data_IF_509156148979
#
_entry.id   IF_509156148979
#
_cell.length_a   1.000
_cell.length_b   1.000
_cell.length_c   1.000
_cell.angle_alpha   90.00
_cell.angle_beta   90.00
_cell.angle_gamma   90.00
#
_symmetry.space_group_name_H-M   'P 1'
#
loop_
_entity.id
_entity.type
_entity.pdbx_description
1 polymer ?
#
# COMPACT_ATOMS: atom_id res chain seq x y z
N UNK A 1 8.81 -57.70 -3.44
CA UNK A 1 9.56 -56.22 -3.03
C UNK A 1 8.70 -55.17 -3.47
N UNK A 2 8.25 -54.77 -1.88
CA UNK A 2 7.08 -53.68 -2.45
C UNK A 2 7.84 -52.12 -2.01
N UNK A 3 7.51 -51.41 -3.17
CA UNK A 3 8.27 -49.92 -2.71
C UNK A 3 7.09 -49.49 -1.86
N UNK A 4 8.01 -48.85 -0.80
CA UNK A 4 7.01 -48.68 0.64
C UNK A 4 6.69 -46.75 -0.42
N UNK A 5 5.61 -46.55 -0.43
CA UNK A 5 5.07 -45.48 -0.38
C UNK A 5 5.04 -44.19 0.77
N UNK A 6 6.68 -43.79 1.40
CA UNK A 6 6.66 -43.09 2.26
C UNK A 6 7.49 -42.23 1.82
N UNK A 7 8.28 -41.83 1.30
CA UNK A 7 8.84 -40.42 0.76
C UNK A 7 8.10 -39.32 0.31
N UNK A 8 6.53 -39.24 0.01
CA UNK A 8 6.82 -38.30 -0.66
C UNK A 8 5.36 -37.10 -0.19
N UNK A 9 5.44 -37.37 1.27
CA UNK A 9 4.72 -36.82 1.83
C UNK A 9 5.42 -35.25 3.04
N UNK A 10 6.36 -35.50 3.17
CA UNK A 10 7.42 -34.12 3.53
C UNK A 10 7.61 -33.31 2.85
N UNK A 11 6.81 -32.72 2.03
CA UNK A 11 7.01 -31.79 1.02
C UNK A 11 5.31 -30.94 0.86
N UNK A 12 4.61 -30.62 1.83
CA UNK A 12 3.77 -30.33 2.07
C UNK A 12 3.10 -29.19 2.93
N UNK A 13 4.20 -29.09 4.00
CA UNK A 13 3.51 -28.10 5.24
C UNK A 13 4.69 -26.74 5.78
N UNK A 14 5.42 -25.77 4.12
CA UNK A 14 6.31 -25.23 5.32
C UNK A 14 6.02 -23.53 4.33
N UNK A 15 4.54 -23.78 3.73
CA UNK A 15 4.26 -22.45 2.53
C UNK A 15 3.21 -21.67 2.50
N UNK A 16 2.57 -21.89 3.67
CA UNK A 16 0.90 -21.20 3.79
C UNK A 16 1.17 -19.89 4.86
N UNK A 17 2.46 -19.54 5.11
CA UNK A 17 2.91 -18.25 6.34
C UNK A 17 2.77 -16.80 5.58
N UNK A 18 3.02 -16.81 3.89
CA UNK A 18 2.79 -15.64 3.35
C UNK A 18 1.57 -14.37 2.90
N UNK A 19 0.41 -15.63 2.71
CA UNK A 19 -0.32 -15.17 2.13
C UNK A 19 -1.66 -14.27 3.04
N UNK A 20 -1.33 -13.53 4.17
CA UNK A 20 -1.87 -12.26 4.39
C UNK A 20 -1.53 -10.20 4.13
N UNK A 21 -0.36 -10.54 3.64
CA UNK A 21 0.19 -9.12 2.85
C UNK A 21 0.08 -8.89 1.82
N UNK A 22 0.08 -10.05 0.99
CA UNK A 22 0.30 -9.96 -0.56
C UNK A 22 -1.33 -9.36 -1.20
N UNK A 23 -2.34 -9.43 -0.36
CA UNK A 23 -3.85 -9.39 -1.11
C UNK A 23 -4.29 -8.04 -0.99
N UNK A 24 -3.08 -6.71 -0.99
CA UNK A 24 -3.94 -5.72 -1.97
C UNK A 24 -2.32 -4.75 -2.29
N UNK A 25 -2.40 -5.42 -3.95
CA UNK A 25 -1.43 -5.19 -5.26
C UNK A 25 -2.26 -3.69 -5.60
N UNK A 26 -2.82 -2.54 -5.04
CA UNK A 26 -2.60 -1.42 -5.63
C UNK A 26 -2.10 -0.88 -6.60
N UNK A 27 -2.41 0.10 -7.75
CA UNK A 27 -1.74 0.49 -8.70
C UNK A 27 -1.03 1.22 -8.17
N UNK A 28 0.17 1.76 -8.58
CA UNK A 28 0.88 3.12 -8.56
C UNK A 28 0.62 4.10 -9.91
N UNK A 29 1.07 5.05 -9.75
CA UNK A 29 0.21 6.37 -10.29
C UNK A 29 2.01 7.35 -11.00
N UNK A 30 1.95 7.03 -12.09
CA UNK A 30 3.04 8.07 -13.28
C UNK A 30 2.75 9.56 -12.84
N UNK A 31 3.21 10.76 -12.88
CA UNK A 31 3.51 11.64 -13.01
C UNK A 31 2.93 12.37 -14.17
N UNK A 32 1.85 13.59 -14.18
CA UNK A 32 1.65 14.08 -14.87
C UNK A 32 1.87 14.88 -16.16
N UNK A 33 2.23 15.46 -17.40
CA UNK A 33 2.72 15.70 -18.17
C UNK A 33 2.42 17.55 -17.57
N UNK A 34 4.21 18.01 -17.20
CA UNK A 34 4.45 19.53 -16.77
C UNK A 34 4.56 19.24 -15.40
N UNK A 35 5.01 18.31 -15.08
CA UNK A 35 5.66 17.90 -13.77
C UNK A 35 7.29 18.28 -13.80
N UNK A 36 7.64 19.06 -13.01
CA UNK A 36 9.27 18.57 -12.66
C UNK A 36 9.85 17.41 -12.76
N UNK A 37 10.96 17.41 -13.51
CA UNK A 37 11.51 16.84 -14.49
C UNK A 37 11.95 15.94 -13.68
N UNK A 38 12.88 15.99 -12.43
CA UNK A 38 13.34 15.67 -11.47
C UNK A 38 12.41 14.71 -10.37
N UNK A 39 11.30 15.41 -10.09
CA UNK A 39 10.25 14.09 -9.58
C UNK A 39 9.53 13.54 -9.85
N UNK A 40 9.25 13.76 -10.89
CA UNK A 40 8.73 12.86 -12.31
C UNK A 40 9.93 11.48 -12.12
N UNK A 41 11.13 11.92 -12.29
CA UNK A 41 12.57 11.02 -12.47
C UNK A 41 12.66 10.34 -11.31
N UNK A 42 12.14 10.57 -9.83
CA UNK A 42 12.47 9.83 -8.98
C UNK A 42 10.61 9.42 -8.49
N UNK A 43 9.59 9.63 -8.68
CA UNK A 43 8.66 8.87 -8.74
C UNK A 43 8.70 7.63 -9.58
N UNK A 44 9.05 7.44 -10.64
CA UNK A 44 8.98 6.54 -11.59
C UNK A 44 10.35 5.60 -11.11
N UNK A 45 11.45 6.07 -10.74
CA UNK A 45 12.49 5.22 -9.49
C UNK A 45 11.89 4.71 -8.48
N UNK A 46 10.86 5.32 -8.10
CA UNK A 46 10.45 4.71 -6.63
C UNK A 46 9.30 3.62 -7.44
N UNK A 47 8.96 3.54 -8.50
CA UNK A 47 7.66 2.38 -9.01
C UNK A 47 8.54 1.41 -9.43
N UNK A 48 9.69 1.76 -9.89
CA UNK A 48 10.24 0.91 -10.62
C UNK A 48 10.98 -0.39 -9.16
N UNK A 49 11.57 0.32 -7.79
CA UNK A 49 12.13 0.20 -6.80
C UNK A 49 10.34 -0.98 -6.23
N UNK A 50 9.44 -0.42 -5.85
CA UNK A 50 8.52 -0.85 -5.62
C UNK A 50 7.77 -2.43 -5.96
N UNK A 51 7.87 -2.38 -7.57
CA UNK A 51 7.89 -3.45 -8.51
C UNK A 51 9.11 -4.41 -7.85
N UNK A 52 10.31 -4.28 -7.89
CA UNK A 52 11.52 -5.29 -7.11
C UNK A 52 11.24 -5.30 -5.69
N UNK A 53 10.63 -4.79 -4.63
CA UNK A 53 9.64 -5.00 -3.72
C UNK A 53 10.95 -4.64 -2.58
N UNK A 54 11.91 -3.49 -3.58
CA UNK A 54 12.93 -2.56 -2.47
C UNK A 54 12.29 -1.35 -1.82
N UNK A 55 11.34 -2.13 -0.97
CA UNK A 55 10.50 -1.09 0.27
C UNK A 55 11.30 0.07 0.63
N UNK A 56 12.29 -0.26 1.03
CA UNK A 56 12.80 1.13 1.51
C UNK A 56 13.44 2.33 0.54
N UNK A 57 14.48 1.52 -0.47
CA UNK A 57 14.36 2.17 -1.61
C UNK A 57 13.50 3.20 -2.15
N UNK A 58 12.14 2.46 -2.89
CA UNK A 58 10.86 2.90 -3.47
C UNK A 58 10.82 3.86 -2.34
N UNK A 59 10.68 3.63 -1.02
CA UNK A 59 10.48 4.91 0.21
C UNK A 59 11.16 6.00 -0.23
N UNK A 60 12.41 6.17 -0.03
CA UNK A 60 13.43 7.09 -0.35
C UNK A 60 13.29 8.08 -1.71
N UNK A 61 12.91 7.39 -2.98
CA UNK A 61 12.44 7.95 -4.23
C UNK A 61 11.30 8.35 -4.08
N UNK A 62 10.33 8.07 -3.69
CA UNK A 62 9.24 8.36 -3.45
C UNK A 62 8.98 9.78 -2.72
N UNK A 63 9.80 10.21 -1.08
CA UNK A 63 10.48 10.96 -0.51
C UNK A 63 10.75 12.07 -1.69
N UNK A 64 11.67 11.54 -2.05
CA UNK A 64 12.51 12.47 -3.11
C UNK A 64 11.40 13.17 -4.38
N UNK A 65 10.75 12.83 -4.58
CA UNK A 65 9.60 13.29 -5.39
C UNK A 65 8.85 14.29 -4.49
N UNK A 66 8.12 13.86 -3.44
CA UNK A 66 7.68 14.65 -2.50
C UNK A 66 8.60 16.10 -2.16
N UNK A 67 9.49 15.70 -2.02
CA UNK A 67 10.58 16.79 -1.75
C UNK A 67 11.00 17.81 -2.27
N UNK A 68 10.74 17.11 -3.70
CA UNK A 68 11.12 18.23 -4.95
C UNK A 68 9.37 18.86 -5.18
N UNK A 69 8.27 18.43 -5.60
CA UNK A 69 6.92 18.68 -5.49
C UNK A 69 6.06 17.94 -4.93
N UNK A 70 6.13 19.50 -3.54
CA UNK A 70 4.82 18.84 -2.50
C UNK A 70 3.41 18.62 -3.15
N UNK A 71 3.34 19.05 -4.36
CA UNK A 71 1.96 18.80 -4.76
C UNK A 71 1.34 17.69 -5.59
N UNK A 72 2.53 16.89 -5.82
CA UNK A 72 2.54 16.17 -6.82
C UNK A 72 1.78 14.73 -5.88
N UNK A 73 0.39 14.52 -6.51
CA UNK A 73 -0.67 14.07 -5.62
C UNK A 73 -0.29 12.45 -5.89
N UNK A 74 0.59 11.97 -7.14
CA UNK A 74 1.08 10.69 -7.40
C UNK A 74 2.72 10.29 -6.85
N UNK A 75 3.17 11.08 -6.15
CA UNK A 75 4.34 10.92 -5.50
C UNK A 75 3.75 10.57 -3.63
N UNK A 76 2.87 11.39 -3.14
CA UNK A 76 2.14 11.33 -1.77
C UNK A 76 1.72 10.05 -1.91
N UNK A 77 0.59 9.44 -3.17
CA UNK A 77 -0.01 8.66 -3.18
C UNK A 77 0.89 7.16 -3.24
N UNK A 78 2.06 7.46 -4.06
CA UNK A 78 3.11 6.13 -4.10
C UNK A 78 3.58 6.00 -2.86
N UNK A 79 4.41 7.10 -1.68
CA UNK A 79 5.05 7.05 -0.92
C UNK A 79 3.73 6.26 0.26
N UNK A 80 2.14 6.74 -0.11
CA UNK A 80 1.35 6.07 0.88
C UNK A 80 1.36 4.28 1.00
N UNK A 81 1.23 3.58 -0.63
CA UNK A 81 1.26 2.44 -1.01
C UNK A 81 2.71 1.83 -0.61
N UNK A 82 3.81 2.59 -0.59
CA UNK A 82 5.17 1.69 0.03
C UNK A 82 5.01 2.01 1.23
N UNK A 83 4.50 2.92 2.17
CA UNK A 83 4.61 3.02 4.16
C UNK A 83 3.46 1.83 4.25
N UNK A 84 2.23 1.41 3.49
CA UNK A 84 1.60 0.55 3.58
C UNK A 84 1.85 -0.90 3.58
N UNK A 85 2.81 -0.85 2.45
CA UNK A 85 3.50 -2.42 2.18
C UNK A 85 4.31 -2.70 3.70
N UNK A 86 5.15 -1.53 4.33
CA UNK A 86 6.16 -1.73 5.31
C UNK A 86 4.88 -1.73 6.62
N UNK A 87 3.63 -1.56 6.27
CA UNK A 87 3.35 -1.67 8.08
C UNK A 87 3.05 -0.52 9.09
N UNK A 88 3.30 0.37 7.86
CA UNK A 88 3.57 1.78 8.22
C UNK A 88 2.18 2.60 8.55
N UNK A 89 0.93 2.38 8.56
CA UNK A 89 -0.68 2.70 8.42
C UNK A 89 -1.06 4.16 8.67
N UNK A 90 -0.43 4.77 10.15
CA UNK A 90 -0.44 5.57 10.02
C UNK A 90 -0.04 6.73 9.25
N UNK A 91 1.31 6.45 9.03
CA UNK A 91 2.35 7.39 7.90
C UNK A 91 1.52 7.41 6.52
N UNK A 92 1.20 6.23 6.40
CA UNK A 92 0.85 5.55 4.86
C UNK A 92 -0.80 7.08 4.77
N UNK A 93 -1.43 6.79 5.84
CA UNK A 93 -2.75 7.39 5.78
C UNK A 93 -2.38 8.96 5.48
N UNK A 94 -1.63 9.48 6.21
CA UNK A 94 -0.99 10.88 5.74
C UNK A 94 -1.07 11.11 4.60
N UNK A 95 -0.25 10.14 3.63
CA UNK A 95 0.43 10.79 2.48
C UNK A 95 -0.98 10.31 1.29
N UNK A 96 -2.10 9.07 1.87
CA UNK A 96 -3.15 9.17 1.10
C UNK A 96 -3.94 10.41 1.17
N UNK A 97 -4.35 11.11 2.53
CA UNK A 97 -5.10 11.98 2.87
C UNK A 97 -4.40 13.36 1.87
N UNK A 98 -3.27 13.31 1.73
CA UNK A 98 -2.65 14.73 1.25
C UNK A 98 -2.45 14.38 -0.37
N UNK A 99 -2.44 13.24 -0.93
CA UNK A 99 -2.79 13.06 -2.35
C UNK A 99 -4.22 12.98 -3.00
N UNK A 100 -5.25 12.66 -1.67
CA UNK A 100 -6.60 12.76 -2.21
C UNK A 100 -7.12 14.68 -2.02
N UNK A 101 -6.26 15.48 -1.34
CA UNK A 101 -6.66 16.61 -1.57
C UNK A 101 -5.70 17.94 -2.60
N UNK A 102 -4.57 17.19 -3.01
CA UNK A 102 -4.27 17.74 -4.16
C UNK A 102 -5.15 17.21 -5.35
N UNK A 103 -5.41 15.67 -5.51
CA UNK A 103 -6.17 15.71 -6.90
C UNK A 103 -7.20 14.55 -6.06
N UNK A 104 -8.31 15.65 -5.59
CA UNK A 104 -9.84 15.38 -5.85
C UNK A 104 -10.54 14.56 -7.37
N UNK A 105 -11.47 13.77 -6.70
CA UNK A 105 -11.76 13.52 -7.93
C UNK A 105 -11.31 12.21 -8.69
N UNK A 106 -10.13 11.38 -8.01
CA UNK A 106 -8.97 10.82 -9.15
C UNK A 106 -9.42 8.98 -7.72
N UNK A 107 -10.46 8.52 -9.18
CA UNK A 107 -10.85 7.58 -8.39
C UNK A 107 -9.42 6.09 -8.15
N UNK A 108 -8.47 6.88 -8.26
CA UNK A 108 -7.14 5.72 -7.86
C UNK A 108 -7.02 5.98 -6.73
N UNK A 109 -7.01 7.27 -6.21
CA UNK A 109 -7.03 8.33 -4.93
C UNK A 109 -8.16 7.92 -3.86
N UNK A 110 -8.73 8.31 -4.63
CA UNK A 110 -10.26 7.67 -3.50
C UNK A 110 -10.04 6.14 -2.88
N UNK A 111 -10.24 5.30 -4.12
CA UNK A 111 -10.43 3.40 -3.76
C UNK A 111 -9.02 3.32 -3.03
N UNK A 112 -7.85 3.85 -2.18
CA UNK A 112 -6.35 3.67 -1.25
C UNK A 112 -6.89 2.84 0.09
N UNK A 113 -6.27 2.19 0.26
CA UNK A 113 -6.40 1.19 1.57
C UNK A 113 -6.80 1.96 3.30
N UNK A 114 -6.69 3.01 3.01
CA UNK A 114 -7.10 3.87 4.27
C UNK A 114 -8.52 4.21 4.16
N UNK A 115 -9.01 4.60 3.07
CA UNK A 115 -10.61 5.16 2.58
C UNK A 115 -11.51 3.44 2.10
N UNK A 116 -10.94 2.72 2.01
CA UNK A 116 -11.87 1.57 1.70
C UNK A 116 -12.32 1.01 2.35
N UNK A 117 -13.96 0.70 2.77
CA UNK A 117 -14.68 0.13 4.06
C UNK A 117 -14.16 -1.54 3.82
N UNK A 118 -13.97 -1.87 2.32
CA UNK A 118 -13.18 -3.27 2.55
C UNK A 118 -12.14 -3.71 3.31
N UNK A 119 -12.11 -3.50 4.38
CA UNK A 119 -11.47 -3.80 5.45
C UNK A 119 -10.08 -5.10 4.98
N UNK A 120 -9.03 -5.00 5.04
CA UNK A 120 -7.82 -5.52 4.88
C UNK A 120 -8.37 -6.76 5.73
N UNK A 121 -8.54 -8.32 5.52
CA UNK A 121 -9.51 -9.25 5.86
C UNK A 121 -9.45 -8.94 7.68
N UNK A 122 -10.24 -8.55 8.30
CA UNK A 122 -10.37 -8.16 9.70
C UNK A 122 -9.28 -9.07 10.53
N UNK A 123 -8.29 -8.58 10.90
CA UNK A 123 -7.40 -9.60 12.02
C UNK A 123 -8.50 -9.80 12.94
N UNK A 124 -9.38 -10.41 13.25
CA UNK A 124 -10.69 -10.83 13.78
C UNK A 124 -9.84 -11.49 15.36
N UNK A 125 -10.32 -10.77 16.65
CA UNK A 125 -10.33 -10.67 18.10
C UNK A 125 -8.93 -10.29 18.53
N UNK A 126 -9.24 -8.77 19.31
CA UNK A 126 -8.26 -8.06 20.04
C UNK A 126 -8.52 -6.87 20.64
N UNK A 127 -9.30 -6.35 20.19
CA UNK A 127 -10.26 -4.79 21.07
C UNK A 127 -10.83 -4.97 21.07
N UNK A 128 -12.01 -6.07 22.19
CA UNK A 128 -12.99 -5.72 22.98
C UNK A 128 -13.22 -4.40 23.92
N UNK A 129 -13.53 -3.35 23.61
CA UNK A 129 -13.66 -1.87 24.15
C UNK A 129 -14.22 -0.87 23.95
N UNK A 130 -15.82 -0.63 24.00
CA UNK A 130 -16.04 0.82 24.59
C UNK A 130 -15.89 1.68 23.49
N UNK A 131 -17.17 2.48 23.14
CA UNK A 131 -18.45 3.06 23.70
C UNK A 131 -19.40 3.42 22.31
N UNK A 132 -21.07 3.13 22.52
CA UNK A 132 -21.57 3.78 21.62
C UNK A 132 -21.77 5.37 21.18
N UNK A 133 -22.45 5.35 20.29
CA UNK A 133 -23.48 5.65 20.27
C UNK A 133 -24.29 5.72 18.52
N UNK A 134 -25.89 5.39 18.14
CA UNK A 134 -26.09 5.83 16.91
C UNK A 134 -26.58 7.29 16.74
N UNK A 135 -26.95 8.04 15.79
CA UNK A 135 -27.45 9.17 15.73
C UNK A 135 -27.75 9.26 14.37
N UNK A 136 -28.68 8.79 13.40
CA UNK A 136 -29.50 9.12 12.30
C UNK A 136 -30.41 10.32 12.30
N UNK A 137 -30.42 11.49 11.93
CA UNK A 137 -31.73 12.67 11.80
C UNK A 137 -30.62 13.65 11.23
N UNK A 138 -30.97 14.28 10.37
CA UNK A 138 -32.06 14.44 9.55
C UNK A 138 -32.13 14.67 8.04
#
# INVERSE_FOLDING_TARGET
MRIGAGSIIVLCIVATAVSACQLWQGPLLSAPSGTDDLAARHNKAGIQAYKQEQWNRATEQFEAAVKIAPSLAEAHYNLGMVLYRQGKDADAKLHFIKARDLAPENDVIENAPPFTRVEAPSRSSGYQGMSGGQGHSH
#
